data_IF_166941137912
#
_entry.id   IF_166941137912
#
_cell.length_a   1.000
_cell.length_b   1.000
_cell.length_c   1.000
_cell.angle_alpha   90.00
_cell.angle_beta   90.00
_cell.angle_gamma   90.00
#
_symmetry.space_group_name_H-M   'P 1'
#
loop_
_entity.id
_entity.type
_entity.pdbx_description
1 polymer ?
#
# COMPACT_ATOMS: atom_id res chain seq x y z
N UNK A 1 -16.04 23.12 -39.96
CA UNK A 1 -14.84 22.97 -38.96
C UNK A 1 -15.53 23.68 -37.83
N UNK A 2 -14.46 22.94 -36.73
CA UNK A 2 -15.64 22.03 -35.01
C UNK A 2 -16.11 21.07 -34.79
N UNK A 3 -15.47 20.40 -34.12
CA UNK A 3 -14.60 19.91 -33.23
C UNK A 3 -14.15 18.83 -33.05
N UNK A 4 -12.79 17.54 -33.51
CA UNK A 4 -12.74 16.67 -33.19
C UNK A 4 -12.13 16.09 -32.08
N UNK A 5 -12.04 16.60 -31.10
CA UNK A 5 -10.65 17.16 -30.19
C UNK A 5 -11.12 16.61 -29.02
N UNK A 6 -12.51 16.20 -28.96
CA UNK A 6 -12.43 15.38 -27.50
C UNK A 6 -12.24 14.28 -27.05
N UNK A 7 -12.07 13.13 -28.58
CA UNK A 7 -11.73 11.76 -27.77
C UNK A 7 -10.54 11.06 -27.78
N UNK A 8 -9.65 12.11 -27.91
CA UNK A 8 -7.96 11.77 -27.50
C UNK A 8 -7.35 12.18 -25.77
N UNK A 9 -8.39 12.92 -25.27
CA UNK A 9 -8.00 12.93 -24.09
C UNK A 9 -8.49 11.98 -23.13
N UNK A 10 -9.67 11.11 -23.44
CA UNK A 10 -9.97 10.07 -22.92
C UNK A 10 -8.81 9.25 -22.43
N UNK A 11 -7.93 8.73 -23.37
CA UNK A 11 -7.13 8.12 -23.38
C UNK A 11 -6.00 8.22 -23.35
N UNK A 12 -5.51 9.54 -22.59
CA UNK A 12 -4.51 9.63 -21.87
C UNK A 12 -4.71 9.16 -20.04
N UNK A 13 -5.92 9.86 -19.88
CA UNK A 13 -5.65 9.61 -18.01
C UNK A 13 -5.96 7.98 -18.01
N UNK A 14 -6.00 6.53 -18.57
CA UNK A 14 -5.96 5.66 -18.55
C UNK A 14 -4.67 4.78 -18.05
N UNK A 15 -3.81 6.10 -18.54
CA UNK A 15 -2.22 5.75 -18.85
C UNK A 15 -1.40 5.84 -17.20
N UNK A 16 -1.82 6.51 -16.48
CA UNK A 16 -1.19 7.12 -15.22
C UNK A 16 -1.56 6.50 -14.06
N UNK A 17 -1.95 5.23 -13.85
CA UNK A 17 -2.61 4.20 -12.83
C UNK A 17 -1.10 3.64 -13.00
N UNK A 18 0.31 3.80 -12.27
CA UNK A 18 1.38 2.24 -12.48
C UNK A 18 0.19 1.01 -11.97
N UNK A 19 -0.12 0.01 -12.62
CA UNK A 19 -0.16 -0.97 -12.57
C UNK A 19 -0.17 -1.91 -11.44
N UNK A 20 -0.80 -1.16 -10.38
CA UNK A 20 -0.01 -1.97 -9.11
C UNK A 20 -1.31 -3.39 -9.02
N UNK A 21 -0.18 -4.30 -9.15
CA UNK A 21 -0.81 -5.74 -9.17
C UNK A 21 -1.35 -6.32 -7.69
N UNK A 22 -2.73 -5.44 -7.41
CA UNK A 22 -3.16 -6.25 -6.30
C UNK A 22 -3.56 -7.71 -6.66
N UNK A 23 -2.92 -8.13 -5.63
CA UNK A 23 -2.98 -9.99 -6.23
C UNK A 23 -2.48 -10.89 -4.97
N UNK A 24 -3.73 -11.42 -4.33
CA UNK A 24 -3.02 -12.52 -3.63
C UNK A 24 -1.77 -13.56 -3.87
N UNK A 25 -2.04 -13.32 -5.18
CA UNK A 25 -0.80 -14.70 -5.85
C UNK A 25 0.53 -13.73 -6.39
N UNK A 26 0.61 -12.19 -5.85
CA UNK A 26 1.87 -11.93 -6.66
C UNK A 26 3.59 -12.44 -6.19
N UNK A 27 3.21 -12.81 -4.55
CA UNK A 27 4.34 -13.43 -4.35
C UNK A 27 4.02 -15.04 -3.64
N UNK A 28 3.34 -15.95 -4.66
CA UNK A 28 3.16 -17.17 -4.43
C UNK A 28 4.19 -17.76 -4.31
N UNK A 29 4.45 -19.02 -3.58
CA UNK A 29 5.22 -19.97 -2.89
C UNK A 29 5.93 -20.71 -4.65
N UNK A 30 7.21 -20.32 -4.55
CA UNK A 30 7.48 -21.07 -5.99
C UNK A 30 8.81 -22.06 -5.64
N UNK A 31 9.10 -22.85 -6.97
CA UNK A 31 9.99 -24.05 -7.30
C UNK A 31 11.19 -24.05 -7.21
N UNK A 32 11.30 -22.90 -8.26
CA UNK A 32 12.79 -21.95 -8.47
C UNK A 32 13.32 -20.43 -8.01
N UNK A 33 13.86 -20.56 -7.46
CA UNK A 33 14.82 -18.86 -6.56
C UNK A 33 16.05 -18.88 -7.36
N UNK A 34 16.02 -17.43 -8.15
CA UNK A 34 16.82 -17.12 -9.13
C UNK A 34 17.69 -16.17 -8.26
N UNK A 35 18.81 -16.32 -8.24
CA UNK A 35 20.11 -15.71 -7.73
C UNK A 35 20.71 -14.36 -8.29
N UNK A 36 21.35 -13.31 -7.98
CA UNK A 36 21.59 -12.11 -8.33
C UNK A 36 23.21 -12.81 -8.88
N UNK A 37 23.81 -14.01 -8.41
CA UNK A 37 24.71 -14.50 -8.93
C UNK A 37 25.10 -15.33 -10.36
N UNK A 38 23.41 -15.15 -10.89
CA UNK A 38 23.18 -16.15 -11.95
C UNK A 38 22.70 -17.25 -11.66
N UNK A 39 22.91 -17.93 -9.99
CA UNK A 39 22.68 -19.75 -9.89
C UNK A 39 20.94 -19.59 -9.82
N UNK A 40 20.77 -20.72 -10.21
CA UNK A 40 19.31 -21.45 -9.14
C UNK A 40 19.26 -22.51 -8.09
N UNK A 41 18.52 -21.57 -7.65
CA UNK A 41 17.91 -22.66 -6.34
C UNK A 41 16.73 -23.63 -6.82
N UNK A 42 16.55 -24.92 -7.02
CA UNK A 42 15.69 -25.66 -6.61
C UNK A 42 14.96 -26.04 -5.58
N UNK A 43 13.65 -26.18 -5.05
CA UNK A 43 13.22 -25.89 -3.87
C UNK A 43 11.62 -27.11 -4.14
N UNK A 44 11.20 -27.78 -3.17
CA UNK A 44 10.07 -28.45 -2.99
C UNK A 44 9.04 -27.19 -2.71
N UNK A 45 9.30 -26.07 -1.90
CA UNK A 45 8.56 -24.73 -2.02
C UNK A 45 9.74 -23.70 -1.39
N UNK A 46 9.37 -22.76 -1.90
CA UNK A 46 10.14 -21.32 -1.51
C UNK A 46 8.91 -20.53 -1.38
N UNK A 47 9.45 -19.58 -0.48
CA UNK A 47 8.16 -18.74 -0.12
C UNK A 47 8.99 -17.48 0.33
N UNK A 48 8.31 -16.30 0.58
CA UNK A 48 9.18 -14.74 1.24
C UNK A 48 8.22 -15.16 2.92
N UNK A 49 9.26 -14.30 3.67
CA UNK A 49 9.05 -14.13 5.16
C UNK A 49 10.04 -13.20 5.42
N UNK A 50 9.88 -11.81 5.38
CA UNK A 50 10.04 -10.72 6.00
C UNK A 50 11.25 -10.09 5.11
N UNK A 51 12.53 -10.40 5.45
CA UNK A 51 13.98 -10.27 4.64
C UNK A 51 14.62 -11.17 4.43
N UNK A 52 13.97 -12.56 4.67
CA UNK A 52 14.26 -13.93 3.61
C UNK A 52 13.50 -14.29 2.77
N UNK A 53 14.17 -15.14 1.88
CA UNK A 53 13.70 -16.23 1.41
C UNK A 53 13.87 -17.61 1.75
N UNK A 54 12.77 -18.32 2.45
CA UNK A 54 12.59 -19.90 2.82
C UNK A 54 12.42 -20.61 1.59
N UNK A 55 13.21 -21.69 1.58
CA UNK A 55 13.98 -22.61 0.55
C UNK A 55 13.05 -23.98 0.91
N UNK A 56 12.43 -24.82 0.97
CA UNK A 56 12.50 -26.24 1.69
C UNK A 56 12.85 -27.13 0.71
N UNK A 57 14.00 -27.94 1.10
CA UNK A 57 15.08 -28.88 0.42
C UNK A 57 15.39 -30.01 1.46
N UNK A 58 14.91 -31.65 1.09
CA UNK A 58 15.50 -32.23 1.59
C UNK A 58 15.04 -32.87 2.94
N UNK A 59 13.69 -32.45 3.18
CA UNK A 59 12.59 -32.68 4.76
C UNK A 59 13.28 -31.38 5.61
N UNK A 60 14.26 -30.13 5.63
CA UNK A 60 15.02 -28.79 5.44
C UNK A 60 14.44 -28.05 5.31
N UNK A 61 15.12 -26.77 6.40
CA UNK A 61 14.35 -25.63 5.44
C UNK A 61 15.48 -24.65 5.17
N UNK A 62 15.98 -24.19 4.44
CA UNK A 62 17.48 -23.09 3.82
C UNK A 62 16.81 -21.88 4.20
N UNK A 63 17.42 -20.89 4.67
CA UNK A 63 17.08 -19.48 4.18
C UNK A 63 18.24 -18.76 3.06
N UNK A 64 17.72 -17.71 2.86
CA UNK A 64 18.13 -17.13 1.72
C UNK A 64 18.17 -15.63 1.95
N UNK A 65 19.16 -14.99 1.95
CA UNK A 65 18.76 -13.29 2.12
C UNK A 65 18.33 -12.86 0.94
N UNK A 66 17.40 -11.95 1.68
CA UNK A 66 16.18 -11.38 0.48
C UNK A 66 17.03 -10.72 -0.80
N UNK A 67 17.84 -10.17 -0.55
CA UNK A 67 18.92 -9.56 -1.01
C UNK A 67 19.45 -9.75 -2.58
N UNK A 68 19.76 -11.21 -1.75
CA UNK A 68 20.42 -12.37 -2.76
C UNK A 68 19.76 -12.63 -3.72
N UNK A 69 18.45 -12.65 -4.06
CA UNK A 69 17.51 -13.38 -4.89
C UNK A 69 17.48 -12.06 -5.83
N UNK A 70 17.17 -12.87 -7.42
CA UNK A 70 16.22 -11.95 -8.79
C UNK A 70 14.96 -12.01 -8.17
N UNK A 71 14.10 -10.80 -7.86
CA UNK A 71 13.52 -11.03 -7.41
C UNK A 71 12.20 -10.83 -8.91
N UNK A 72 12.63 -9.97 -10.39
CA UNK A 72 12.08 -9.88 -11.22
C UNK A 72 11.92 -11.58 -11.88
N UNK A 73 12.83 -12.49 -11.90
CA UNK A 73 12.87 -13.65 -12.33
C UNK A 73 12.28 -14.24 -11.59
N UNK A 74 12.19 -14.52 -10.12
CA UNK A 74 11.90 -15.18 -9.08
C UNK A 74 10.11 -14.94 -9.52
N UNK A 75 9.54 -13.75 -9.01
CA UNK A 75 8.27 -14.06 -8.85
C UNK A 75 7.88 -12.57 -10.43
N UNK A 76 8.11 -13.39 -11.41
CA UNK A 76 7.47 -12.39 -12.36
C UNK A 76 6.25 -11.59 -12.30
N UNK A 77 5.29 -12.28 -11.73
CA UNK A 77 3.77 -11.56 -11.12
C UNK A 77 4.15 -9.76 -10.72
N UNK A 78 5.51 -9.80 -10.29
CA UNK A 78 5.77 -8.59 -9.24
C UNK A 78 5.91 -7.25 -10.71
N UNK A 79 5.63 -6.50 -10.98
CA UNK A 79 5.97 -5.81 -11.73
C UNK A 79 7.04 -4.75 -10.80
N UNK A 80 8.39 -5.11 -10.50
CA UNK A 80 8.87 -4.26 -10.07
C UNK A 80 9.42 -3.05 -11.33
N UNK A 81 9.26 -1.65 -10.33
CA UNK A 81 9.90 -0.66 -10.94
C UNK A 81 11.49 -0.62 -11.11
N UNK A 82 12.15 -0.14 -12.41
CA UNK A 82 13.66 0.11 -12.52
C UNK A 82 13.78 0.75 -10.84
N UNK A 83 15.33 0.65 -10.93
CA UNK A 83 15.61 1.01 -9.67
C UNK A 83 15.00 0.59 -8.33
N UNK A 84 13.58 0.45 -8.13
CA UNK A 84 13.38 -0.24 -6.98
C UNK A 84 14.65 -1.34 -6.36
N UNK A 85 14.51 -1.43 -4.84
CA UNK A 85 15.11 -1.98 -4.08
C UNK A 85 14.15 -3.10 -3.39
N UNK A 86 13.96 -4.06 -3.43
CA UNK A 86 12.64 -4.41 -1.98
C UNK A 86 13.28 -5.20 -0.96
N UNK A 87 13.57 -4.90 0.43
CA UNK A 87 14.10 -4.99 1.17
C UNK A 87 13.27 -5.92 2.21
N UNK A 88 12.13 -6.01 1.91
CA UNK A 88 11.40 -6.73 3.11
C UNK A 88 10.12 -7.08 2.61
N UNK A 89 9.46 -8.08 2.46
CA UNK A 89 8.07 -9.27 1.96
C UNK A 89 7.50 -9.90 2.83
N UNK A 90 6.35 -9.42 3.38
CA UNK A 90 5.43 -10.37 3.97
C UNK A 90 4.29 -10.52 2.80
N UNK A 91 3.83 -11.63 2.25
CA UNK A 91 3.00 -12.13 1.15
C UNK A 91 1.75 -12.24 1.77
N UNK A 92 0.86 -12.14 1.34
CA UNK A 92 -0.55 -12.29 2.10
C UNK A 92 -1.00 -11.67 2.86
N UNK A 93 -2.27 -12.56 3.54
CA UNK A 93 -3.06 -11.37 4.75
C UNK A 93 -2.07 -11.18 5.93
N UNK A 94 -1.66 -10.36 6.25
CA UNK A 94 -1.08 -9.52 7.69
C UNK A 94 -2.11 -9.05 8.66
N UNK A 95 -3.49 -8.72 8.37
CA UNK A 95 -4.38 -8.14 9.20
C UNK A 95 -5.89 -8.68 8.26
N UNK A 96 -6.61 -9.46 9.12
CA UNK A 96 -8.02 -9.19 8.22
C UNK A 96 -8.95 -9.43 9.51
N UNK A 97 -10.32 -8.83 9.54
CA UNK A 97 -11.19 -8.77 10.26
C UNK A 97 -12.77 -8.67 9.11
N UNK A 98 -13.70 -8.49 9.45
CA UNK A 98 -15.01 -8.81 8.53
C UNK A 98 -14.80 -7.70 7.58
N UNK A 99 -14.62 -6.71 8.21
CA UNK A 99 -14.56 -4.82 7.31
C UNK A 99 -13.18 -4.65 6.80
N UNK A 100 -12.01 -5.50 6.68
CA UNK A 100 -10.76 -5.00 6.52
C UNK A 100 -9.59 -6.34 6.63
N UNK A 101 -9.19 -6.23 4.90
CA UNK A 101 -7.96 -6.56 5.27
C UNK A 101 -6.73 -6.24 4.59
N UNK A 102 -5.44 -6.29 5.38
CA UNK A 102 -4.01 -5.56 5.09
C UNK A 102 -3.45 -7.19 4.42
N UNK A 103 -3.12 -6.73 3.33
CA UNK A 103 -1.62 -7.37 2.97
C UNK A 103 -0.90 -6.96 2.04
N UNK A 104 0.13 -8.52 1.98
CA UNK A 104 1.41 -7.45 0.96
C UNK A 104 2.31 -6.70 1.55
N UNK A 105 2.58 -6.57 2.71
CA UNK A 105 3.33 -5.64 3.35
C UNK A 105 4.83 -5.67 3.12
N UNK A 106 5.52 -4.58 3.09
CA UNK A 106 6.64 -4.80 2.21
C UNK A 106 7.43 -3.45 2.60
N UNK A 107 8.51 -3.63 2.57
CA UNK A 107 9.27 -1.88 2.35
C UNK A 107 10.33 -2.31 1.26
N UNK A 108 9.82 -1.41 0.33
CA UNK A 108 10.89 -1.02 -0.41
C UNK A 108 11.73 0.48 -0.62
N UNK A 109 12.74 0.11 -1.51
CA UNK A 109 13.93 1.46 -1.76
C UNK A 109 13.86 1.76 -3.20
N UNK A 110 13.64 2.99 -3.20
CA UNK A 110 13.34 3.77 -4.31
C UNK A 110 14.29 5.16 -4.48
N UNK A 111 14.99 5.49 -5.45
CA UNK A 111 15.56 6.75 -5.71
C UNK A 111 13.81 7.98 -5.79
N UNK A 112 13.89 9.29 -4.86
CA UNK A 112 12.94 9.72 -4.71
C UNK A 112 12.45 10.78 -5.92
N UNK A 113 12.82 10.62 -7.41
CA UNK A 113 12.39 10.96 -8.80
C UNK A 113 12.70 10.29 -9.37
N UNK A 114 12.44 8.70 -9.99
CA UNK A 114 12.26 8.06 -10.73
C UNK A 114 12.21 8.74 -12.37
N UNK A 115 11.40 9.77 -12.62
CA UNK A 115 10.91 10.25 -13.57
C UNK A 115 11.87 11.31 -13.96
N UNK A 116 12.82 11.71 -13.31
CA UNK A 116 14.17 13.27 -13.74
C UNK A 116 15.06 12.33 -13.99
N UNK A 117 15.31 10.98 -14.18
CA UNK A 117 16.72 10.51 -14.29
C UNK A 117 16.84 10.73 -15.88
N UNK A 118 17.22 12.12 -16.59
CA UNK A 118 17.68 12.12 -17.85
C UNK A 118 19.08 12.53 -17.69
N UNK A 119 19.73 11.05 -17.87
CA UNK A 119 21.27 11.01 -17.97
C UNK A 119 22.87 12.12 -18.46
N UNK A 120 21.70 13.14 -19.00
CA UNK A 120 22.59 14.43 -19.62
C UNK A 120 23.00 15.52 -18.85
N UNK A 121 22.02 15.33 -17.80
CA UNK A 121 22.17 17.10 -17.27
C UNK A 121 23.32 17.36 -15.97
N UNK A 122 23.28 16.14 -14.83
CA UNK A 122 23.68 16.27 -13.81
C UNK A 122 25.09 15.35 -13.34
N UNK A 123 26.16 16.32 -13.76
CA UNK A 123 27.74 16.55 -13.35
C UNK A 123 27.88 17.51 -12.13
N UNK A 124 27.23 16.87 -11.15
CA UNK A 124 27.44 17.54 -9.84
C UNK A 124 26.18 17.82 -9.07
N UNK A 125 25.25 17.39 -8.88
CA UNK A 125 24.29 16.57 -8.10
C UNK A 125 24.78 15.69 -7.15
N UNK A 126 24.65 15.50 -5.56
CA UNK A 126 24.72 15.10 -4.94
C UNK A 126 23.80 13.49 -5.34
N UNK A 127 24.13 12.14 -5.61
CA UNK A 127 23.45 11.21 -5.84
C UNK A 127 22.22 11.08 -5.51
N UNK A 128 21.08 10.54 -6.15
CA UNK A 128 19.74 10.82 -5.96
C UNK A 128 19.16 9.95 -4.51
N UNK A 129 19.24 10.78 -3.43
CA UNK A 129 18.54 9.91 -2.31
C UNK A 129 17.98 8.61 -1.98
N UNK A 130 18.27 8.02 -2.14
CA UNK A 130 17.50 6.66 -2.14
C UNK A 130 16.34 6.61 -1.16
N UNK A 131 15.02 6.24 -0.78
CA UNK A 131 14.05 6.79 -0.06
C UNK A 131 13.33 5.11 0.19
N UNK A 132 13.70 4.91 1.31
CA UNK A 132 12.58 3.54 1.98
C UNK A 132 11.13 4.28 2.20
N UNK A 133 10.58 3.18 2.07
CA UNK A 133 9.19 3.18 1.78
C UNK A 133 8.52 1.87 2.34
N UNK A 134 7.40 2.04 3.63
CA UNK A 134 6.94 1.13 3.56
C UNK A 134 5.61 1.15 2.75
N UNK A 135 4.89 -0.05 2.39
CA UNK A 135 3.95 -0.27 1.43
C UNK A 135 2.98 -1.08 1.87
N UNK A 136 1.58 -0.85 2.05
CA UNK A 136 0.71 -1.88 2.86
C UNK A 136 -0.29 -1.90 1.58
N UNK A 137 -0.91 -3.23 1.19
CA UNK A 137 -1.78 -3.09 0.51
C UNK A 137 -3.25 -3.49 1.25
N UNK A 138 -4.65 -2.51 0.94
CA UNK A 138 -5.82 -2.72 1.81
C UNK A 138 -6.85 -2.75 1.27
N UNK A 139 -7.41 -3.62 1.28
CA UNK A 139 -8.74 -3.94 0.97
C UNK A 139 -10.02 -3.46 1.90
N UNK A 140 -10.94 -2.56 1.85
CA UNK A 140 -11.77 -2.30 2.22
C UNK A 140 -13.32 -3.01 2.09
N UNK A 141 -13.88 -3.74 2.94
CA UNK A 141 -14.72 -4.50 2.64
C UNK A 141 -16.10 -4.31 3.06
N UNK A 142 -16.17 -3.25 4.46
CA UNK A 142 -17.46 -2.81 5.02
C UNK A 142 -17.60 -1.58 4.72
N UNK A 143 -18.13 -0.41 5.78
CA UNK A 143 -18.72 0.40 5.49
C UNK A 143 -17.32 1.70 5.03
N UNK A 144 -17.92 2.38 4.11
CA UNK A 144 -16.55 3.69 3.74
C UNK A 144 -15.68 4.30 4.86
N UNK A 145 -14.52 4.09 5.10
CA UNK A 145 -13.73 4.75 6.65
C UNK A 145 -12.23 5.35 5.84
N UNK A 146 -11.90 6.06 6.90
CA UNK A 146 -10.14 6.15 7.30
C UNK A 146 -9.82 5.04 7.96
N UNK A 147 -8.18 4.99 7.08
CA UNK A 147 -7.88 3.85 7.85
C UNK A 147 -6.44 4.10 8.59
N UNK A 148 -6.03 3.66 9.94
CA UNK A 148 -4.57 3.89 10.41
C UNK A 148 -4.33 2.45 10.90
N UNK A 149 -2.60 2.37 10.29
CA UNK A 149 -2.71 1.32 10.60
C UNK A 149 -0.84 1.47 11.36
N UNK A 150 -1.26 0.41 12.69
CA UNK A 150 0.15 0.80 13.63
C UNK A 150 1.11 -0.70 12.96
N UNK A 151 2.51 -0.33 13.04
CA UNK A 151 2.82 -1.49 12.89
C UNK A 151 4.64 -1.54 13.43
N UNK A 152 5.09 -2.36 13.76
CA UNK A 152 6.35 -2.83 14.37
C UNK A 152 7.41 -3.68 13.30
N UNK A 153 8.49 -2.52 13.14
CA UNK A 153 9.97 -3.39 12.92
C UNK A 153 10.24 -3.95 14.12
N UNK A 154 11.01 -5.03 13.62
CA UNK A 154 11.22 -6.15 14.52
C UNK A 154 12.52 -6.50 13.95
N UNK A 155 13.72 -6.92 14.72
CA UNK A 155 15.24 -7.81 14.57
C UNK A 155 14.65 -8.96 13.83
N UNK A 156 15.74 -9.98 14.03
CA UNK A 156 16.01 -11.22 13.76
C UNK A 156 15.56 -11.90 15.14
N UNK A 157 15.47 -11.28 16.13
CA UNK A 157 15.36 -12.09 17.63
C UNK A 157 13.19 -11.92 17.98
N UNK A 158 12.95 -10.80 17.49
CA UNK A 158 11.75 -10.29 17.48
C UNK A 158 11.93 -9.22 18.55
N UNK A 159 12.44 -8.71 18.79
CA UNK A 159 12.69 -7.06 19.42
C UNK A 159 12.32 -5.81 18.58
N UNK A 160 11.40 -5.32 19.01
CA UNK A 160 10.62 -3.75 18.62
C UNK A 160 12.20 -3.22 18.05
N UNK A 161 12.28 -2.37 17.00
CA UNK A 161 13.02 -1.57 16.81
C UNK A 161 12.51 -0.35 16.78
N UNK A 162 11.20 -0.28 16.14
CA UNK A 162 10.61 1.22 15.68
C UNK A 162 9.49 0.92 15.75
N UNK A 163 8.25 1.64 16.06
CA UNK A 163 7.13 1.62 15.54
C UNK A 163 6.70 2.60 14.52
N UNK A 164 5.77 2.46 13.64
CA UNK A 164 5.58 3.28 12.57
C UNK A 164 3.57 3.72 12.21
N UNK A 165 3.58 4.85 11.79
CA UNK A 165 1.93 4.90 11.95
C UNK A 165 1.61 4.99 10.12
N UNK A 166 1.03 4.38 9.79
CA UNK A 166 0.33 4.44 8.01
C UNK A 166 -0.82 4.94 8.39
N UNK A 167 -1.47 5.87 7.41
CA UNK A 167 -2.86 6.39 7.47
C UNK A 167 -3.04 6.30 5.82
N UNK A 168 -4.43 6.26 5.90
CA UNK A 168 -4.66 6.45 4.59
C UNK A 168 -5.27 7.63 4.04
N UNK A 169 -4.75 8.03 2.66
CA UNK A 169 -4.75 9.72 2.02
C UNK A 169 -5.74 10.63 1.92
N UNK A 170 -6.54 9.13 1.60
CA UNK A 170 -7.98 9.31 1.44
C UNK A 170 -8.83 8.38 1.92
N UNK A 171 -10.48 8.68 1.96
CA UNK A 171 -11.53 8.05 2.54
C UNK A 171 -11.78 6.75 1.56
N UNK A 172 -11.65 5.63 1.96
CA UNK A 172 -11.87 3.69 1.72
C UNK A 172 -13.15 3.72 1.34
N UNK A 173 -13.80 3.48 0.31
CA UNK A 173 -15.23 3.12 -0.46
C UNK A 173 -15.08 1.82 -0.18
N UNK A 174 -16.56 1.28 0.03
CA UNK A 174 -17.22 0.29 0.32
C UNK A 174 -16.31 -1.02 -0.90
N UNK A 175 -15.74 -1.96 -0.70
CA UNK A 175 -14.76 -2.83 -1.87
C UNK A 175 -13.18 -2.07 -2.24
N UNK A 176 -13.22 -1.06 -2.13
CA UNK A 176 -11.99 -0.47 -3.00
C UNK A 176 -10.85 -0.72 -2.00
N UNK A 177 -9.86 -0.99 -3.11
CA UNK A 177 -8.83 -1.80 -2.56
C UNK A 177 -7.56 -0.71 -3.16
N UNK A 178 -6.68 -0.32 -2.34
CA UNK A 178 -5.69 1.01 -2.29
C UNK A 178 -4.40 0.71 -1.73
N UNK A 179 -2.75 1.21 -2.15
CA UNK A 179 -1.79 1.17 -1.46
C UNK A 179 -1.66 2.00 0.11
N UNK A 180 -1.66 1.62 1.04
CA UNK A 180 -1.23 2.63 1.85
C UNK A 180 0.54 3.06 1.95
N UNK A 181 1.05 4.10 1.72
CA UNK A 181 2.77 4.36 1.77
C UNK A 181 3.29 5.29 2.64
N UNK A 182 3.93 5.09 3.64
CA UNK A 182 4.42 5.82 4.57
C UNK A 182 6.37 5.62 4.18
N UNK A 183 6.49 7.13 4.33
CA UNK A 183 8.12 7.16 3.51
C UNK A 183 8.70 7.19 4.84
N UNK A 184 10.04 6.36 4.85
CA UNK A 184 11.17 6.62 6.21
C UNK A 184 12.01 7.57 6.25
N UNK A 185 12.09 8.28 7.47
CA UNK A 185 12.99 8.94 7.53
C UNK A 185 14.21 8.41 7.78
N UNK A 186 15.58 9.39 8.07
CA UNK A 186 16.59 8.95 7.87
C UNK A 186 16.90 7.88 8.63
N UNK A 187 16.02 7.70 10.06
CA UNK A 187 16.33 7.08 11.24
C UNK A 187 15.86 5.82 10.80
N UNK A 188 14.54 5.65 9.90
CA UNK A 188 13.82 4.44 9.08
C UNK A 188 14.75 3.96 8.19
N UNK A 189 15.64 4.75 7.36
CA UNK A 189 16.33 4.02 5.86
C UNK A 189 17.66 3.02 6.48
N UNK A 190 18.33 3.81 8.15
CA UNK A 190 19.16 2.69 8.85
C UNK A 190 18.97 1.38 9.24
N UNK A 191 17.29 1.65 9.29
CA UNK A 191 16.60 0.21 9.67
C UNK A 191 17.00 -1.21 8.69
N UNK A 192 17.10 -0.34 7.49
CA UNK A 192 17.34 -1.40 6.28
C UNK A 192 17.80 -2.74 6.57
N UNK A 193 19.00 -2.59 7.22
CA UNK A 193 20.05 -3.51 7.54
C UNK A 193 19.44 -4.17 9.27
N UNK A 194 18.80 -3.55 9.56
CA UNK A 194 18.64 -4.57 10.96
C UNK A 194 17.34 -5.16 11.17
N UNK A 195 16.59 -4.32 10.51
CA UNK A 195 14.75 -4.69 10.49
C UNK A 195 14.77 -6.38 9.35
N UNK A 196 14.39 -7.28 10.44
CA UNK A 196 14.22 -8.64 9.29
C UNK A 196 12.16 -8.45 9.31
N UNK A 197 11.98 -8.19 10.03
CA UNK A 197 10.29 -8.54 9.77
C UNK A 197 9.19 -7.42 10.31
N UNK A 198 8.73 -7.10 9.48
CA UNK A 198 6.69 -5.75 10.23
C UNK A 198 5.93 -6.91 10.68
N UNK A 199 5.60 -6.29 11.71
CA UNK A 199 4.25 -6.93 12.65
C UNK A 199 3.05 -5.86 12.25
N UNK A 200 1.89 -5.94 12.01
CA UNK A 200 0.89 -5.01 12.21
C UNK A 200 0.31 -5.49 13.80
N UNK A 201 -0.19 -4.25 14.74
CA UNK A 201 0.03 -4.64 15.73
C UNK A 201 -1.16 -3.77 15.92
N UNK A 202 -1.78 -3.09 15.54
CA UNK A 202 -3.21 -1.98 15.76
C UNK A 202 -3.64 -2.03 14.20
N UNK A 203 -5.09 -1.79 13.54
CA UNK A 203 -5.82 -1.38 12.87
C UNK A 203 -6.87 -0.93 13.51
N UNK A 204 -7.47 0.86 12.86
CA UNK A 204 -7.92 1.91 13.23
C UNK A 204 -9.07 2.04 12.27
N UNK A 205 -10.56 2.13 12.32
CA UNK A 205 -11.17 2.51 11.06
C UNK A 205 -11.92 3.54 12.19
N UNK A 206 -11.80 4.65 11.25
CA UNK A 206 -13.12 5.92 11.08
C UNK A 206 -13.73 6.07 10.23
N UNK A 207 -15.03 5.98 10.86
CA UNK A 207 -15.96 6.28 9.73
C UNK A 207 -16.35 7.53 10.24
N UNK A 208 -15.99 8.69 8.88
CA UNK A 208 -16.55 10.36 8.60
C UNK A 208 -17.75 10.86 8.88
N UNK A 209 -18.80 9.85 8.48
CA UNK A 209 -20.29 9.77 8.84
C UNK A 209 -20.84 9.85 10.16
N UNK A 210 -20.22 8.86 11.29
CA UNK A 210 -19.93 8.56 12.23
C UNK A 210 -19.29 10.01 13.22
N UNK A 211 -18.10 10.24 12.91
CA UNK A 211 -17.55 11.80 13.84
C UNK A 211 -18.36 12.54 13.51
N UNK A 212 -18.97 13.07 12.38
CA UNK A 212 -19.85 14.12 12.16
C UNK A 212 -20.94 14.03 12.77
N UNK A 213 -21.92 13.00 12.94
CA UNK A 213 -23.15 12.48 13.96
C UNK A 213 -22.63 12.51 15.87
N UNK A 214 -21.44 11.98 16.04
CA UNK A 214 -21.17 11.72 17.43
C UNK A 214 -20.22 13.41 17.86
N UNK A 215 -19.53 14.00 16.84
CA UNK A 215 -19.03 15.84 17.34
C UNK A 215 -20.34 16.73 17.07
N UNK A 216 -21.07 16.36 16.33
CA UNK A 216 -22.23 17.53 16.28
C UNK A 216 -23.24 17.69 17.30
N UNK A 217 -22.48 16.89 18.58
CA UNK A 217 -23.48 17.04 20.07
C UNK A 217 -22.77 18.39 20.33
N UNK A 218 -21.91 19.32 20.31
CA UNK A 218 -21.96 20.64 21.42
C UNK A 218 -20.70 21.38 20.49
N UNK A 219 -21.41 22.09 19.03
CA UNK A 219 -21.44 23.59 19.28
C UNK A 219 -22.26 24.38 18.51
N UNK A 220 -23.11 25.07 19.27
CA UNK A 220 -24.20 25.93 18.97
C UNK A 220 -23.45 26.98 18.26
N UNK A 221 -22.75 27.16 16.93
CA UNK A 221 -22.87 28.21 15.75
C UNK A 221 -24.35 28.31 14.82
N UNK A 222 -24.42 29.85 14.88
CA UNK A 222 -25.74 29.81 14.24
C UNK A 222 -25.85 29.53 12.65
N UNK A 223 -24.61 29.35 12.06
CA UNK A 223 -24.51 28.20 11.04
C UNK A 223 -25.19 27.14 10.79
N UNK A 224 -25.10 26.36 12.06
CA UNK A 224 -25.52 25.11 11.94
C UNK A 224 -27.31 24.82 12.02
N UNK A 225 -27.88 26.28 11.98
CA UNK A 225 -29.05 25.97 12.07
C UNK A 225 -29.69 26.09 10.48
N UNK A 226 -28.91 26.76 9.55
CA UNK A 226 -29.61 26.83 7.92
C UNK A 226 -28.93 26.04 7.41
N UNK A 227 -28.05 25.45 8.00
CA UNK A 227 -27.61 23.97 7.29
C UNK A 227 -28.68 22.75 7.51
N UNK A 228 -29.10 22.77 9.02
CA UNK A 228 -30.50 21.76 9.03
C UNK A 228 -31.45 22.45 8.43
N UNK A 229 -32.11 23.33 8.37
CA UNK A 229 -33.13 24.24 7.40
C UNK A 229 -33.18 24.10 6.05
N UNK A 230 -31.71 23.76 5.36
CA UNK A 230 -31.35 23.21 4.30
C UNK A 230 -31.83 21.78 4.19
N UNK A 231 -31.33 20.88 5.03
CA UNK A 231 -31.04 19.48 4.91
C UNK A 231 -32.56 19.17 4.91
N UNK A 232 -33.40 19.66 5.92
CA UNK A 232 -34.66 19.44 6.08
C UNK A 232 -35.56 19.51 4.33
N UNK A 233 -35.26 21.13 4.15
CA UNK A 233 -35.78 21.18 2.61
C UNK A 233 -35.51 20.44 1.88
N UNK A 234 -34.31 19.94 1.54
CA UNK A 234 -33.68 18.45 0.97
C UNK A 234 -34.69 17.24 1.19
N UNK A 235 -34.91 16.81 2.34
CA UNK A 235 -35.43 15.90 2.48
C UNK A 235 -36.95 15.92 1.45
N UNK A 236 -37.79 16.81 2.27
CA UNK A 236 -39.28 17.31 1.45
C UNK A 236 -39.49 17.27 0.17
N UNK A 237 -38.58 17.90 -0.15
CA UNK A 237 -38.11 17.89 -1.70
C UNK A 237 -37.95 16.55 -2.55
N UNK A 238 -37.45 15.96 -1.94
CA UNK A 238 -37.31 14.00 -2.11
C UNK A 238 -38.31 13.18 -2.01
N UNK A 239 -39.08 13.58 -0.81
CA UNK A 239 -39.86 12.73 -0.54
C UNK A 239 -41.24 13.19 -1.32
N UNK A 240 -41.46 14.28 -2.00
CA UNK A 240 -42.26 15.10 -2.75
C UNK A 240 -42.64 14.24 -4.51
N UNK A 241 -40.81 14.08 -4.67
CA UNK A 241 -40.39 13.93 -5.80
C UNK A 241 -40.49 12.09 -5.80
N UNK A 242 -40.47 11.28 -5.35
CA UNK A 242 -41.21 10.15 -4.89
C UNK A 242 -42.44 9.96 -5.01
N UNK A 243 -43.12 10.41 -4.51
CA UNK A 243 -44.48 10.79 -4.36
C UNK A 243 -45.34 11.34 -5.43
N UNK A 244 -44.37 12.03 -6.40
CA UNK A 244 -44.84 12.24 -8.08
C UNK A 244 -44.47 11.39 -9.25
N UNK A 245 -44.22 10.53 -8.70
CA UNK A 245 -43.84 9.03 -9.77
C UNK A 245 -45.13 8.67 -9.72
N UNK A 246 -45.87 8.39 -10.41
CA UNK A 246 -46.80 7.08 -11.15
C UNK A 246 -45.93 5.68 -11.01
#
# INVERSE_FOLDING_TARGET
>A
MRKSYFLILALVIAGLIPSIAFSEEVFDPVRKIYMNDGKVVECQMGWLDGARMICRKFGGNMTLPLQSVDFARTFPKYKKPPEETVLLVHPGPRYQDENIVLSNVRVIRAPENPAKTDLSANRGQNPPQAVSTIVIEITNRGDPCEVKVSLNAMDVLGKVLHQFDVTSESRLDTGESTILKRRLDAAGADLGNLMSTLKITRVERSNILESVLKNGGTDYSADGIKDKIRQEKIRALKEMLLKERP
#
